data_IF_052770893483
#
_entry.id   IF_052770893483
#
_cell.length_a   1.000
_cell.length_b   1.000
_cell.length_c   1.000
_cell.angle_alpha   90.00
_cell.angle_beta   90.00
_cell.angle_gamma   90.00
#
_symmetry.space_group_name_H-M   'P 1'
#
loop_
_entity.id
_entity.type
_entity.pdbx_description
1 polymer ?
#
# COMPACT_ATOMS: atom_id res chain seq x y z
N UNK A 1 1.46 -14.16 1.49
CA UNK A 1 2.79 -13.11 1.64
C UNK A 1 2.57 -12.50 2.60
N UNK A 2 3.87 -12.33 3.26
CA UNK A 2 4.26 -11.67 4.16
C UNK A 2 3.51 -10.27 4.29
N UNK A 3 3.99 -9.83 3.06
CA UNK A 3 3.97 -8.36 2.77
C UNK A 3 2.30 -7.90 3.43
N UNK A 4 1.53 -8.53 2.65
CA UNK A 4 -0.24 -8.45 2.64
C UNK A 4 -0.33 -8.30 3.94
N UNK A 5 0.07 -9.96 5.01
CA UNK A 5 -0.27 -9.38 6.20
C UNK A 5 0.37 -8.48 7.15
N UNK A 6 1.56 -8.33 6.75
CA UNK A 6 2.15 -6.71 7.13
C UNK A 6 1.15 -5.66 7.15
N UNK A 7 1.01 -5.32 5.62
CA UNK A 7 0.22 -4.22 5.79
C UNK A 7 -1.10 -3.89 6.38
N UNK A 8 -2.07 -5.40 6.60
CA UNK A 8 -3.35 -5.33 6.54
C UNK A 8 -2.83 -5.36 8.53
N UNK A 9 -1.95 -5.77 8.78
CA UNK A 9 -1.92 -5.67 10.32
C UNK A 9 -1.57 -4.21 11.02
N UNK A 10 -0.84 -3.58 10.29
CA UNK A 10 -0.64 -2.08 10.51
C UNK A 10 -1.62 -1.26 10.38
N UNK A 11 -2.45 -1.42 8.94
CA UNK A 11 -3.81 -0.78 9.10
C UNK A 11 -4.90 -0.81 10.23
N UNK A 12 -4.52 -2.48 10.85
CA UNK A 12 -6.02 -2.59 11.86
C UNK A 12 -5.51 -2.16 12.89
N UNK A 13 -3.81 -2.30 13.56
CA UNK A 13 -3.37 -1.50 14.84
C UNK A 13 -3.62 0.12 15.04
N UNK A 14 -4.50 1.08 13.47
CA UNK A 14 -4.36 1.83 13.97
C UNK A 14 -5.76 2.41 14.48
N UNK A 15 -6.79 1.45 14.76
CA UNK A 15 -8.12 1.46 15.38
C UNK A 15 -9.18 2.27 14.60
N UNK A 16 -9.01 2.61 13.30
CA UNK A 16 -9.48 3.13 12.23
C UNK A 16 -10.71 2.17 11.42
N UNK A 17 -10.37 1.00 12.04
CA UNK A 17 -11.27 -0.06 11.30
C UNK A 17 -11.93 -0.76 12.23
N UNK A 18 -13.37 -1.01 11.81
CA UNK A 18 -14.47 -1.76 12.50
C UNK A 18 -13.94 -3.27 13.02
N UNK A 19 -13.80 -4.14 11.71
CA UNK A 19 -13.47 -5.53 11.49
C UNK A 19 -12.06 -5.59 10.98
N UNK A 20 -11.56 -6.57 11.02
CA UNK A 20 -10.11 -6.73 9.99
C UNK A 20 -10.67 -7.44 9.10
N UNK A 21 -12.35 -7.94 8.65
CA UNK A 21 -12.62 -8.38 7.52
C UNK A 21 -12.75 -7.44 6.38
N UNK A 22 -12.90 -5.87 6.60
CA UNK A 22 -12.80 -4.43 6.21
C UNK A 22 -11.80 -4.54 5.65
N UNK A 23 -10.03 -5.03 5.70
CA UNK A 23 -8.97 -4.49 5.51
C UNK A 23 -8.99 -5.64 4.35
N UNK A 24 -8.82 -5.36 3.02
CA UNK A 24 -8.46 -6.14 2.01
C UNK A 24 -7.48 -5.66 1.15
N UNK A 25 -6.48 -6.48 1.01
CA UNK A 25 -5.20 -6.24 0.35
C UNK A 25 -4.68 -7.77 -0.76
N UNK A 26 -4.46 -7.05 -2.06
CA UNK A 26 -3.47 -7.89 -3.05
C UNK A 26 -2.95 -7.53 -3.74
N UNK A 27 -2.00 -8.32 -4.38
CA UNK A 27 -0.46 -7.56 -5.11
C UNK A 27 -0.59 -7.96 -6.31
N UNK A 28 -0.49 -7.32 -7.68
CA UNK A 28 0.21 -7.11 -8.83
C UNK A 28 1.65 -7.61 -8.92
N UNK A 29 1.85 -8.28 -10.01
CA UNK A 29 2.98 -8.46 -10.65
C UNK A 29 3.03 -7.62 -12.11
N UNK A 30 3.18 -6.29 -12.73
CA UNK A 30 3.04 -5.99 -14.25
C UNK A 30 4.23 -7.24 -15.02
N UNK A 31 3.99 -7.25 -15.93
CA UNK A 31 5.05 -8.11 -16.73
C UNK A 31 6.21 -7.12 -17.57
N UNK A 32 5.56 -5.43 -17.61
CA UNK A 32 6.35 -4.76 -18.46
C UNK A 32 6.89 -3.53 -17.21
N UNK A 33 7.90 -3.04 -16.93
CA UNK A 33 7.95 -2.11 -15.89
C UNK A 33 9.02 -0.75 -16.33
N UNK A 34 9.04 0.45 -16.81
CA UNK A 34 10.15 0.82 -17.18
C UNK A 34 9.90 2.40 -15.82
N UNK A 35 11.20 2.15 -15.39
CA UNK A 35 11.55 3.49 -14.51
C UNK A 35 12.73 4.46 -15.48
N UNK A 36 12.55 5.93 -15.73
CA UNK A 36 12.76 6.71 -16.18
C UNK A 36 13.07 6.25 -17.83
N UNK A 37 13.83 6.59 -18.66
CA UNK A 37 13.78 6.80 -19.93
C UNK A 37 14.65 5.67 -20.77
N UNK A 38 15.81 5.21 -19.51
CA UNK A 38 16.11 3.71 -19.86
C UNK A 38 16.01 2.86 -19.10
N UNK A 39 15.73 1.24 -19.55
CA UNK A 39 15.62 0.03 -18.62
C UNK A 39 17.39 -0.02 -18.20
N UNK A 40 17.71 0.31 -16.77
CA UNK A 40 18.82 -0.13 -16.46
C UNK A 40 19.02 -1.18 -15.22
N UNK A 41 17.62 -1.66 -15.18
CA UNK A 41 17.36 -2.95 -14.17
C UNK A 41 17.22 -2.71 -12.71
N UNK A 42 18.18 -1.38 -12.76
CA UNK A 42 18.66 -1.52 -11.24
C UNK A 42 17.64 -0.61 -10.49
N UNK A 43 16.16 -0.18 -11.16
CA UNK A 43 15.72 0.67 -10.54
C UNK A 43 14.22 -0.21 -10.63
N UNK A 44 13.64 0.22 -9.25
CA UNK A 44 11.81 -0.30 -9.19
C UNK A 44 11.08 0.71 -8.73
N UNK A 45 9.75 0.31 -8.45
CA UNK A 45 8.55 1.38 -7.63
C UNK A 45 7.74 0.09 -7.23
N UNK A 46 6.77 0.31 -6.45
CA UNK A 46 5.94 -0.15 -5.89
C UNK A 46 4.97 1.15 -5.26
N UNK A 47 3.67 0.67 -6.27
CA UNK A 47 2.47 2.05 -6.16
C UNK A 47 1.25 1.46 -5.22
N UNK A 48 0.96 1.36 -3.99
CA UNK A 48 0.06 1.18 -3.61
C UNK A 48 -1.53 1.77 -3.92
N UNK A 49 -2.30 1.53 -4.16
CA UNK A 49 -3.55 2.04 -4.60
C UNK A 49 -4.10 1.71 -3.07
N UNK A 50 -4.87 2.81 -2.41
CA UNK A 50 -5.71 2.98 -1.17
C UNK A 50 -6.85 3.67 -0.75
N UNK A 51 -7.84 2.37 -1.01
CA UNK A 51 -9.21 3.15 -0.89
C UNK A 51 -10.05 3.15 0.04
N UNK A 52 -10.72 4.15 0.26
CA UNK A 52 -11.10 4.23 1.79
C UNK A 52 -12.59 4.23 1.37
N UNK A 53 -13.37 4.14 2.44
CA UNK A 53 -15.00 5.24 2.51
C UNK A 53 -14.81 5.90 3.02
N UNK A 54 -15.99 7.40 2.66
CA UNK A 54 -15.91 8.77 3.27
C UNK A 54 -15.90 8.36 4.75
N UNK A 55 -15.73 9.39 5.63
CA UNK A 55 -15.77 9.99 6.48
C UNK A 55 -14.50 10.23 7.19
N UNK A 56 -13.62 10.06 7.30
CA UNK A 56 -12.66 10.36 7.89
C UNK A 56 -11.74 11.49 7.40
N UNK A 57 -10.81 12.33 8.62
CA UNK A 57 -10.15 13.50 7.86
C UNK A 57 -9.66 13.28 7.17
N UNK A 58 -8.25 14.17 6.90
CA UNK A 58 -7.17 14.35 5.98
C UNK A 58 -6.40 13.56 6.24
N UNK A 59 -5.69 14.21 7.68
CA UNK A 59 -5.03 13.80 8.92
C UNK A 59 -5.14 12.62 9.03
N UNK A 60 -6.32 12.14 9.20
CA UNK A 60 -6.24 10.08 9.26
C UNK A 60 -6.06 9.26 8.32
N UNK A 61 -6.39 9.88 7.05
CA UNK A 61 -6.24 9.34 6.02
C UNK A 61 -4.41 9.60 5.68
N UNK A 62 -4.13 10.56 5.87
CA UNK A 62 -2.61 10.88 5.47
C UNK A 62 -2.01 9.94 6.27
N UNK A 63 -2.34 9.78 7.85
CA UNK A 63 -1.28 8.74 8.68
C UNK A 63 -1.52 7.34 8.52
N UNK A 64 -3.00 7.25 7.86
CA UNK A 64 -3.24 5.18 6.94
C UNK A 64 -2.03 5.33 6.03
N UNK A 65 -2.03 5.96 4.72
CA UNK A 65 -1.45 6.10 3.19
C UNK A 65 0.43 5.98 4.77
N UNK A 66 0.80 6.82 5.16
CA UNK A 66 2.04 6.72 5.77
C UNK A 66 2.53 5.07 6.55
N UNK A 67 1.19 4.85 7.31
CA UNK A 67 1.47 3.41 7.78
C UNK A 67 1.84 2.76 6.44
N UNK A 68 0.95 2.41 5.78
CA UNK A 68 1.14 1.82 4.17
C UNK A 68 3.00 1.53 4.02
N UNK A 69 3.24 2.76 3.50
CA UNK A 69 4.70 2.88 3.03
C UNK A 69 5.07 2.22 3.87
N UNK A 70 5.45 2.70 5.15
CA UNK A 70 6.42 2.52 6.66
C UNK A 70 6.05 0.85 6.46
N UNK A 71 5.32 0.24 6.59
CA UNK A 71 4.96 -1.15 6.28
C UNK A 71 5.98 -1.71 5.05
N UNK A 72 5.96 -1.33 3.87
CA UNK A 72 5.86 -1.87 2.90
C UNK A 72 7.82 -1.66 2.44
N UNK A 73 8.19 -0.49 3.13
CA UNK A 73 9.53 0.06 3.19
C UNK A 73 10.06 -1.07 4.37
N UNK A 74 9.84 -1.31 5.54
CA UNK A 74 10.13 -2.01 6.49
C UNK A 74 10.26 -3.49 5.88
N UNK A 75 9.38 -4.07 5.39
CA UNK A 75 9.64 -5.36 4.55
C UNK A 75 10.62 -5.44 3.88
N UNK A 76 10.40 -4.89 2.52
CA UNK A 76 11.22 -4.60 1.88
C UNK A 76 13.20 -4.72 2.55
N UNK A 77 13.17 -3.89 3.09
CA UNK A 77 14.65 -3.72 4.10
C UNK A 77 14.54 -4.87 4.75
N UNK A 78 13.85 -5.72 5.32
CA UNK A 78 14.00 -6.90 6.13
C UNK A 78 14.39 -7.95 5.18
N UNK A 79 13.70 -8.17 3.92
CA UNK A 79 13.84 -9.26 3.33
C UNK A 79 14.76 -8.85 1.68
N UNK A 80 14.90 -7.70 1.48
CA UNK A 80 15.55 -7.51 0.17
C UNK A 80 16.56 -6.74 0.10
N UNK A 81 17.45 -6.88 1.26
CA UNK A 81 18.33 -7.00 1.65
C UNK A 81 19.52 -6.03 0.88
N UNK A 82 19.54 -6.41 -0.27
CA UNK A 82 20.37 -6.26 -1.29
C UNK A 82 20.00 -5.27 -2.49
N UNK A 83 18.78 -4.60 -1.85
CA UNK A 83 18.48 -3.99 -2.83
C UNK A 83 19.09 -2.27 -2.74
N UNK A 84 20.12 -1.67 -3.51
CA UNK A 84 20.58 -0.45 -3.66
C UNK A 84 19.52 0.32 -2.91
N UNK A 85 19.98 1.77 -2.01
CA UNK A 85 19.23 3.02 -1.59
C UNK A 85 19.27 3.60 -2.69
N UNK A 86 18.16 4.08 -2.52
CA UNK A 86 17.56 5.22 -3.68
C UNK A 86 17.02 4.75 -5.02
N UNK A 87 16.93 3.21 -4.85
CA UNK A 87 16.68 2.52 -6.57
C UNK A 87 15.48 2.27 -6.42
N UNK A 88 14.46 2.02 -5.06
CA UNK A 88 13.26 1.68 -4.85
C UNK A 88 12.24 2.98 -4.55
N UNK A 89 11.43 3.17 -5.42
CA UNK A 89 10.59 4.29 -5.04
C UNK A 89 9.10 3.02 -4.34
N UNK A 90 8.61 4.22 -3.26
CA UNK A 90 7.46 3.47 -2.56
C UNK A 90 6.32 4.57 -2.77
N UNK A 91 5.49 4.36 -3.22
CA UNK A 91 4.30 4.95 -3.78
C UNK A 91 3.12 4.75 -2.67
N UNK A 92 2.06 5.90 -1.93
CA UNK A 92 0.75 5.53 -1.77
C UNK A 92 -0.31 6.58 -2.16
N UNK A 93 -1.03 6.41 -2.92
CA UNK A 93 -2.68 7.18 -3.10
C UNK A 93 -4.04 6.42 -2.52
N UNK A 94 -3.88 7.78 -2.34
CA UNK A 94 -5.34 7.60 -1.48
C UNK A 94 -6.67 7.91 -1.94
N UNK A 95 -7.43 6.90 -2.10
CA UNK A 95 -8.57 7.16 -3.17
C UNK A 95 -9.32 6.79 -2.10
N UNK A 96 -10.94 8.20 -1.80
CA UNK A 96 -12.18 7.87 -1.30
C UNK A 96 -12.85 7.65 -2.21
N UNK A 97 -13.49 6.40 -1.55
CA UNK A 97 -14.67 5.49 -2.53
C UNK A 97 -16.10 6.66 -2.61
N UNK A 98 -16.73 6.24 -4.10
CA UNK A 98 -17.97 7.10 -3.81
C UNK A 98 -19.15 6.83 -3.16
N UNK A 99 -19.59 8.14 -2.73
CA UNK A 99 -20.70 7.60 -2.31
C UNK A 99 -22.30 6.30 -2.66
N UNK A 100 -22.07 6.39 -4.10
CA UNK A 100 -22.34 5.19 -4.39
C UNK A 100 -22.23 3.48 -4.61
N UNK A 101 -21.04 3.17 -3.98
CA UNK A 101 -20.38 2.43 -3.35
C UNK A 101 -21.30 1.16 -2.78
N UNK A 102 -21.50 0.10 -3.71
CA UNK A 102 -22.18 -0.83 -3.06
C UNK A 102 -21.42 -1.93 -2.79
N UNK A 103 -21.96 -2.73 -1.51
CA UNK A 103 -21.17 -4.11 -0.58
C UNK A 103 -21.80 -5.20 -0.23
N UNK A 104 -21.89 -6.02 -0.95
CA UNK A 104 -22.94 -6.82 -0.72
C UNK A 104 -21.85 -8.24 -0.17
N UNK A 105 -22.68 -9.10 0.95
CA UNK A 105 -22.36 -9.98 1.77
C UNK A 105 -23.14 -11.33 1.22
N UNK A 106 -22.49 -12.49 0.73
CA UNK A 106 -23.12 -13.50 0.29
C UNK A 106 -23.41 -14.42 1.80
#
# INVERSE_FOLDING_TARGET
DNLLARVNDTLWQSGNFKLQSDIKSRIYYPNHVLVGLTDSGDEAFVMAHFYLMPGRDDATIQSLAQRIADAIKAHLQAFESQVPVGSLQICVNSTILSTNYVKQIL
#
